data_IF_202463609054
#
_entry.id   IF_202463609054
#
_cell.length_a   1.000
_cell.length_b   1.000
_cell.length_c   1.000
_cell.angle_alpha   90.00
_cell.angle_beta   90.00
_cell.angle_gamma   90.00
#
_symmetry.space_group_name_H-M   'P 1'
#
loop_
_entity.id
_entity.type
_entity.pdbx_description
1 polymer ?
#
# COMPACT_ATOMS: atom_id res chain seq x y z
N UNK A 1 -3.56 -41.60 -7.10
CA UNK A 1 -2.31 -40.73 -6.51
C UNK A 1 -2.74 -39.16 -7.21
N UNK A 2 -3.78 -38.61 -6.44
CA UNK A 2 -4.12 -37.26 -6.88
C UNK A 2 -2.88 -36.35 -6.24
N UNK A 3 -2.13 -36.23 -7.17
CA UNK A 3 -1.44 -34.91 -6.67
C UNK A 3 -2.00 -33.47 -6.66
N UNK A 4 -2.23 -33.16 -6.12
CA UNK A 4 -3.19 -31.44 -6.00
C UNK A 4 -2.23 -30.68 -6.13
N UNK A 5 -1.90 -29.68 -6.72
CA UNK A 5 -0.86 -28.24 -7.30
C UNK A 5 -1.41 -27.87 -6.04
N UNK A 6 -0.36 -27.37 -5.25
CA UNK A 6 -0.98 -26.14 -4.29
C UNK A 6 -0.64 -24.91 -5.17
N UNK A 7 -1.55 -23.93 -5.90
CA UNK A 7 -1.50 -22.86 -6.25
C UNK A 7 -1.19 -21.90 -5.37
N UNK A 8 0.22 -21.38 -4.81
CA UNK A 8 -0.53 -20.35 -3.99
C UNK A 8 -0.40 -18.69 -4.40
N UNK A 9 -1.95 -18.67 -4.24
CA UNK A 9 -2.26 -17.13 -4.38
C UNK A 9 -2.12 -15.76 -3.47
N UNK A 10 -1.10 -14.82 -3.97
CA UNK A 10 -0.80 -13.74 -3.70
C UNK A 10 -2.03 -12.75 -3.96
N UNK A 11 -2.93 -12.73 -2.94
CA UNK A 11 -3.93 -11.20 -2.82
C UNK A 11 -2.90 -10.12 -2.00
N UNK A 12 -1.75 -10.03 -2.00
CA UNK A 12 -1.29 -8.85 -1.42
C UNK A 12 -1.38 -7.40 -2.64
N UNK A 13 -2.05 -6.55 -2.01
CA UNK A 13 -2.19 -5.23 -3.11
C UNK A 13 -1.22 -4.16 -2.48
N UNK A 14 -0.67 -4.46 -1.12
CA UNK A 14 -0.19 -3.19 -0.88
C UNK A 14 1.61 -4.28 -0.51
N UNK A 15 2.59 -3.59 -0.89
CA UNK A 15 4.25 -3.97 -0.14
C UNK A 15 4.93 -3.79 0.26
N UNK A 16 6.06 -3.85 1.12
CA UNK A 16 6.21 -2.62 2.03
C UNK A 16 7.96 -3.23 2.13
N UNK A 17 8.89 -2.41 2.03
CA UNK A 17 9.99 -2.60 2.30
C UNK A 17 10.95 -1.87 3.36
N UNK A 18 11.89 -2.17 4.05
CA UNK A 18 11.79 -3.60 4.45
C UNK A 18 10.49 -4.47 4.89
N UNK A 19 10.01 -5.41 4.47
CA UNK A 19 9.01 -6.29 5.25
C UNK A 19 7.94 -5.77 6.25
N UNK A 20 9.28 -5.77 7.29
CA UNK A 20 9.29 -5.64 8.51
C UNK A 20 9.54 -4.36 9.05
N UNK A 21 8.93 -3.15 9.17
CA UNK A 21 9.27 -2.28 9.70
C UNK A 21 10.48 -1.95 11.10
N UNK A 22 11.68 -1.05 10.75
CA UNK A 22 12.91 -1.17 11.26
C UNK A 22 12.26 -0.07 12.00
N UNK A 23 12.69 0.37 13.66
CA UNK A 23 12.10 1.33 14.01
C UNK A 23 13.12 2.76 13.87
N UNK A 24 13.26 3.79 14.07
CA UNK A 24 14.00 4.79 13.35
C UNK A 24 14.76 4.66 11.44
N UNK A 25 13.77 3.53 10.92
CA UNK A 25 14.35 3.61 9.40
C UNK A 25 13.06 3.89 8.66
N UNK A 26 13.27 3.78 7.47
CA UNK A 26 12.14 4.43 7.01
C UNK A 26 11.60 2.81 5.90
N UNK A 27 9.81 3.14 5.75
CA UNK A 27 9.40 2.15 5.08
C UNK A 27 9.19 2.56 3.84
N UNK A 28 9.05 1.98 2.75
CA UNK A 28 8.80 2.36 1.47
C UNK A 28 7.54 1.48 1.25
N UNK A 29 5.92 2.04 1.02
CA UNK A 29 4.86 1.41 0.74
C UNK A 29 4.56 1.73 -0.85
N UNK A 30 4.04 0.34 -1.57
CA UNK A 30 3.84 0.26 -2.88
C UNK A 30 2.63 -0.14 -3.09
N UNK A 31 1.86 0.51 -3.64
CA UNK A 31 0.32 -0.31 -4.31
C UNK A 31 0.38 -0.12 -5.53
N UNK A 32 -0.04 -1.72 -5.74
CA UNK A 32 -0.01 -2.46 -7.13
C UNK A 32 -1.74 -1.98 -7.33
N UNK A 33 -2.43 -1.09 -8.54
CA UNK A 33 -3.12 -0.85 -8.52
C UNK A 33 -4.02 -1.72 -9.83
N UNK A 34 -3.35 -2.85 -10.09
CA UNK A 34 -4.10 -3.87 -11.30
C UNK A 34 -4.53 -5.01 -9.77
N UNK A 35 -3.91 -4.96 -8.46
CA UNK A 35 -4.70 -5.71 -7.70
C UNK A 35 -5.84 -5.83 -7.03
N UNK A 36 -6.46 -6.61 -6.19
CA UNK A 36 -8.13 -5.95 -5.39
C UNK A 36 -8.98 -6.02 -6.45
N UNK A 37 -9.31 -5.04 -6.47
CA UNK A 37 -10.99 -4.41 -7.03
C UNK A 37 -10.33 -3.99 -8.70
N UNK A 38 -8.84 -3.55 -8.38
CA UNK A 38 -8.53 -2.98 -9.86
C UNK A 38 -9.11 -1.96 -10.24
N UNK A 39 -9.97 -0.98 -9.74
CA UNK A 39 -10.69 0.34 -9.97
C UNK A 39 -9.65 1.64 -10.11
N UNK A 40 -8.51 1.38 -9.47
CA UNK A 40 -7.39 2.11 -10.12
C UNK A 40 -6.15 1.88 -11.20
N UNK A 41 -6.49 0.77 -11.85
CA UNK A 41 -5.61 0.38 -12.74
C UNK A 41 -5.65 1.22 -13.97
N UNK A 42 -4.62 1.99 -14.72
CA UNK A 42 -4.69 2.69 -15.69
C UNK A 42 -5.39 4.09 -15.26
N UNK A 43 -5.31 4.48 -13.90
CA UNK A 43 -5.57 6.03 -13.57
C UNK A 43 -4.33 6.91 -13.35
N UNK A 44 -4.62 7.91 -14.20
CA UNK A 44 -3.80 9.10 -14.08
C UNK A 44 -3.68 10.02 -13.21
N UNK A 45 -4.61 10.27 -12.36
CA UNK A 45 -4.61 11.26 -11.34
C UNK A 45 -4.13 10.78 -10.26
N UNK A 46 -3.86 11.63 -9.68
CA UNK A 46 -3.47 11.61 -8.09
C UNK A 46 -3.87 10.84 -7.31
N UNK A 47 -2.96 9.66 -6.82
CA UNK A 47 -3.30 8.86 -5.42
C UNK A 47 -2.92 9.16 -4.52
N UNK A 48 -3.45 9.21 -2.89
CA UNK A 48 -3.17 9.51 -1.68
C UNK A 48 -3.30 8.46 -0.69
N UNK A 49 -1.92 7.74 0.18
CA UNK A 49 -2.11 7.52 1.07
C UNK A 49 -1.90 7.25 2.11
N UNK A 50 -4.34 7.25 2.77
CA UNK A 50 -3.82 7.62 4.46
C UNK A 50 -3.69 6.91 5.00
N UNK A 51 -2.21 6.48 5.91
CA UNK A 51 -1.67 5.64 6.94
C UNK A 51 -1.33 6.60 8.23
N UNK A 52 -1.71 5.12 9.38
CA UNK A 52 -1.32 5.67 10.22
C UNK A 52 -0.82 4.23 11.17
N UNK A 53 -0.52 4.41 12.26
CA UNK A 53 -0.06 3.20 13.12
C UNK A 53 -0.65 2.81 14.24
N UNK A 54 -1.39 1.47 14.75
CA UNK A 54 -2.05 1.39 15.53
C UNK A 54 -1.48 0.40 16.66
N UNK A 55 -0.99 0.83 17.90
CA UNK A 55 -0.13 0.12 19.01
C UNK A 55 -1.20 -1.06 19.44
N UNK A 56 -0.65 -1.23 21.06
CA UNK A 56 -1.52 -2.09 21.79
C UNK A 56 -2.38 -0.92 22.31
N UNK A 57 -2.81 -0.20 21.82
CA UNK A 57 -3.67 1.03 22.58
C UNK A 57 -4.93 1.39 21.48
N UNK A 58 -5.79 0.61 21.41
CA UNK A 58 -6.33 0.44 19.76
C UNK A 58 -7.13 1.80 19.30
N UNK A 59 -6.06 2.75 19.00
CA UNK A 59 -6.42 3.72 18.61
C UNK A 59 -5.76 4.12 17.62
N UNK A 60 -6.15 4.70 15.94
CA UNK A 60 -4.79 4.76 14.92
C UNK A 60 -4.25 6.32 15.76
N UNK A 61 -2.31 6.40 15.37
CA UNK A 61 -1.73 7.50 15.55
C UNK A 61 -1.03 7.89 15.01
N UNK A 62 -0.25 8.53 15.19
CA UNK A 62 1.01 9.53 13.80
C UNK A 62 -0.29 9.53 12.36
N UNK A 63 -1.43 9.67 11.97
CA UNK A 63 -2.05 10.06 11.20
C UNK A 63 -1.33 11.25 10.32
N UNK A 64 -0.92 10.70 8.60
CA UNK A 64 -0.30 11.64 7.74
C UNK A 64 -1.31 12.69 7.42
N UNK A 65 -2.07 12.45 7.08
CA UNK A 65 -3.74 13.22 6.47
C UNK A 65 -4.94 12.78 7.25
N UNK A 66 -5.87 13.31 7.26
CA UNK A 66 -7.21 13.26 7.91
C UNK A 66 -7.67 12.33 6.61
N UNK A 67 -8.73 11.70 7.05
CA UNK A 67 -9.27 10.93 5.66
C UNK A 67 -10.31 11.68 4.88
N UNK A 68 -9.84 11.66 3.47
CA UNK A 68 -10.70 12.85 3.16
C UNK A 68 -9.68 14.37 2.54
N UNK A 69 -8.65 14.28 3.19
CA UNK A 69 -7.85 15.72 3.06
C UNK A 69 -6.70 15.25 2.11
N UNK A 70 -6.76 15.34 0.89
CA UNK A 70 -5.84 15.52 0.32
C UNK A 70 -4.27 15.86 0.16
N UNK A 71 -3.58 15.86 1.26
CA UNK A 71 -1.90 16.48 1.39
C UNK A 71 -1.30 16.31 0.66
N UNK A 72 -0.06 16.75 0.53
CA UNK A 72 1.33 16.85 -0.22
C UNK A 72 1.74 15.67 0.42
N UNK A 73 1.62 15.52 2.14
CA UNK A 73 2.38 14.37 2.97
C UNK A 73 1.95 12.79 2.36
N UNK A 74 0.44 12.84 1.80
CA UNK A 74 0.08 11.43 1.53
C UNK A 74 0.01 11.37 0.66
N UNK A 75 0.51 12.23 -0.71
CA UNK A 75 0.52 11.48 -2.03
C UNK A 75 1.36 10.51 -2.39
N UNK A 76 1.20 10.08 -2.71
CA UNK A 76 1.95 8.94 -3.55
C UNK A 76 2.82 9.28 -4.83
N UNK A 77 3.76 8.72 -5.08
CA UNK A 77 4.52 8.67 -6.48
C UNK A 77 4.27 8.04 -7.17
N UNK A 78 4.08 7.94 -8.65
CA UNK A 78 4.18 7.02 -9.58
C UNK A 78 5.56 6.52 -9.98
N UNK A 79 5.82 5.23 -9.99
CA UNK A 79 6.62 4.41 -11.09
C UNK A 79 7.11 4.88 -12.09
N UNK A 80 7.99 5.27 -12.46
CA UNK A 80 8.07 6.27 -13.88
C UNK A 80 8.21 4.94 -14.91
N UNK A 81 7.84 3.71 -15.16
CA UNK A 81 8.17 2.51 -15.61
C UNK A 81 6.96 1.80 -15.56
N UNK A 82 6.02 2.06 -14.73
CA UNK A 82 4.95 1.74 -14.55
C UNK A 82 3.73 2.27 -13.77
N UNK A 83 2.57 2.75 -14.87
CA UNK A 83 1.50 3.93 -14.11
C UNK A 83 0.50 3.06 -13.27
N UNK A 84 0.90 1.91 -13.16
CA UNK A 84 0.02 1.24 -11.98
C UNK A 84 0.66 0.96 -10.95
N UNK A 85 1.91 1.35 -10.62
CA UNK A 85 2.83 1.34 -9.32
C UNK A 85 2.63 2.75 -8.40
#
# INVERSE_FOLDING_TARGET
FLLGLLTTVQAQVITTNPEFPVSGESVTITFDATKGNTQLEGYTGDVYAYTGVNTDVADWRHIIADWGENTDKAKMERDPNNPNL
#
